data_IF_122779066269
#
_entry.id   IF_122779066269
#
_cell.length_a   1.000
_cell.length_b   1.000
_cell.length_c   1.000
_cell.angle_alpha   90.00
_cell.angle_beta   90.00
_cell.angle_gamma   90.00
#
_symmetry.space_group_name_H-M   'P 1'
#
loop_
_entity.id
_entity.type
_entity.pdbx_description
1 polymer ?
#
# COMPACT_ATOMS: atom_id res chain seq x y z
N UNK A 1 -16.97 0.69 4.11
CA UNK A 1 -16.76 -0.26 4.29
C UNK A 1 -15.47 -1.11 4.67
N UNK A 2 -15.83 -1.95 5.46
CA UNK A 2 -14.02 -2.43 5.51
C UNK A 2 -13.77 -3.88 5.01
N UNK A 3 -12.71 -3.76 3.76
CA UNK A 3 -11.92 -4.79 2.97
C UNK A 3 -11.02 -5.52 3.46
N UNK A 4 -10.96 -6.74 3.93
CA UNK A 4 -9.51 -7.32 4.72
C UNK A 4 -9.51 -8.63 3.41
N UNK A 5 -7.92 -8.62 3.04
CA UNK A 5 -8.01 -9.71 1.74
C UNK A 5 -6.55 -10.85 2.73
N UNK A 6 -6.45 -11.50 3.32
CA UNK A 6 -5.49 -12.07 3.74
C UNK A 6 -5.14 -13.22 2.32
N UNK A 7 -3.93 -13.66 1.90
CA UNK A 7 -3.35 -14.43 0.98
C UNK A 7 -2.06 -14.58 1.85
N UNK A 8 -2.23 -16.07 2.43
CA UNK A 8 -0.69 -16.46 2.46
C UNK A 8 -0.82 -18.04 1.48
N UNK A 9 0.94 -18.10 0.83
CA UNK A 9 1.20 -19.49 -0.06
C UNK A 9 2.45 -19.76 0.57
N UNK A 10 2.70 -21.68 1.00
CA UNK A 10 3.68 -22.16 0.87
C UNK A 10 5.12 -21.44 0.10
N UNK A 11 6.35 -22.31 0.22
CA UNK A 11 7.61 -21.97 -0.55
C UNK A 11 7.69 -22.28 -2.21
N UNK A 12 8.38 -21.38 -2.75
CA UNK A 12 8.08 -20.97 -3.81
C UNK A 12 7.22 -20.82 -5.01
N UNK A 13 5.98 -20.29 -4.10
CA UNK A 13 4.39 -19.74 -4.63
C UNK A 13 4.32 -18.24 -5.00
N UNK A 14 3.51 -18.34 -5.53
CA UNK A 14 3.22 -17.08 -5.62
C UNK A 14 1.40 -16.58 -5.14
N UNK A 15 1.83 -15.14 -4.28
CA UNK A 15 0.82 -15.13 -3.43
C UNK A 15 0.49 -13.69 -3.79
N UNK A 16 -0.91 -13.29 -3.95
CA UNK A 16 -1.27 -12.13 -4.62
C UNK A 16 -2.62 -11.60 -4.45
N UNK A 17 -2.73 -10.45 -3.96
CA UNK A 17 -4.10 -9.68 -3.22
C UNK A 17 -4.16 -8.52 -4.35
N UNK A 18 -5.75 -8.08 -4.16
CA UNK A 18 -5.65 -6.68 -4.85
C UNK A 18 -7.21 -6.78 -3.92
N UNK A 19 -7.35 -5.38 -3.78
CA UNK A 19 -8.44 -4.81 -2.73
C UNK A 19 -8.41 -3.47 -3.12
N UNK A 20 -10.08 -3.39 -3.39
CA UNK A 20 -10.51 -2.05 -3.98
C UNK A 20 -11.97 -1.89 -2.90
N UNK A 21 -11.59 -0.87 -1.82
CA UNK A 21 -12.89 -0.60 -1.42
C UNK A 21 -13.62 0.96 -2.29
N UNK A 22 -14.73 0.94 -2.69
CA UNK A 22 -15.27 2.15 -2.75
C UNK A 22 -15.63 3.44 -1.54
N UNK A 23 -16.49 4.19 -1.60
CA UNK A 23 -16.71 5.37 -1.02
C UNK A 23 -17.01 4.31 0.93
N UNK A 24 -16.53 5.50 1.55
CA UNK A 24 -16.61 5.19 2.90
C UNK A 24 -15.62 4.33 3.25
N UNK A 25 -14.41 3.51 2.60
CA UNK A 25 -14.19 2.06 2.45
C UNK A 25 -12.58 2.38 3.34
N UNK A 26 -12.82 1.50 4.20
CA UNK A 26 -11.20 1.10 4.20
C UNK A 26 -10.61 -0.10 3.66
N UNK A 27 -9.69 -0.14 3.13
CA UNK A 27 -8.86 -1.63 2.09
C UNK A 27 -7.35 -1.80 2.51
N UNK A 28 -7.90 -3.12 3.19
CA UNK A 28 -6.41 -4.02 4.36
C UNK A 28 -6.59 -5.21 3.03
N UNK A 29 -4.97 -5.57 2.66
CA UNK A 29 -4.59 -6.51 2.46
C UNK A 29 -2.85 -6.93 3.15
N UNK A 30 -3.19 -8.03 3.43
CA UNK A 30 -2.00 -8.96 3.99
C UNK A 30 -1.60 -10.19 3.14
N UNK A 31 -0.46 -10.38 2.79
CA UNK A 31 0.16 -11.22 1.60
C UNK A 31 1.80 -11.35 1.96
N UNK A 32 1.35 -12.87 2.21
CA UNK A 32 3.15 -13.62 2.78
C UNK A 32 3.26 -15.03 1.68
N UNK A 33 4.27 -15.12 1.19
CA UNK A 33 4.77 -16.01 0.54
C UNK A 33 5.69 -16.80 1.24
N UNK A 34 6.46 -17.76 1.66
CA UNK A 34 7.26 -18.26 1.58
C UNK A 34 8.74 -18.35 1.10
N UNK A 35 9.99 -19.09 1.10
CA UNK A 35 11.29 -19.09 0.62
C UNK A 35 10.90 -19.09 -0.90
N UNK A 36 11.74 -18.47 -1.64
CA UNK A 36 11.86 -18.17 -3.34
C UNK A 36 10.64 -17.60 -3.90
N UNK A 37 9.57 -17.56 -2.92
CA UNK A 37 8.36 -16.86 -3.32
C UNK A 37 7.87 -15.54 -3.89
N UNK A 38 7.00 -14.97 -4.05
CA UNK A 38 6.29 -13.78 -4.88
C UNK A 38 5.29 -13.14 -3.87
N UNK A 39 5.43 -12.35 -3.35
CA UNK A 39 4.55 -11.82 -2.50
C UNK A 39 3.80 -10.56 -3.41
N UNK A 40 3.21 -10.18 -3.88
CA UNK A 40 2.10 -8.88 -4.38
C UNK A 40 1.11 -8.55 -4.07
N UNK A 41 0.97 -7.22 -3.82
CA UNK A 41 -0.21 -6.58 -3.34
C UNK A 41 -0.66 -5.52 -3.84
N UNK A 42 -2.16 -5.16 -4.35
CA UNK A 42 -2.46 -3.80 -4.76
C UNK A 42 -3.70 -3.02 -3.98
N UNK A 43 -3.59 -2.15 -3.07
CA UNK A 43 -4.51 -1.52 -2.53
C UNK A 43 -5.09 -0.37 -2.97
N UNK A 44 -6.54 -0.17 -3.06
CA UNK A 44 -6.72 1.01 -3.54
C UNK A 44 -8.16 1.10 -2.93
N UNK A 45 -8.32 2.57 -2.08
CA UNK A 45 -9.91 3.34 -1.71
C UNK A 45 -10.00 4.58 -2.38
N UNK A 46 -11.64 4.75 -2.45
CA UNK A 46 -11.90 6.31 -2.87
C UNK A 46 -12.63 6.84 -2.13
N UNK A 47 -13.07 8.12 -2.48
CA UNK A 47 -13.77 8.85 -1.61
C UNK A 47 -15.06 8.82 -1.33
N UNK A 48 -15.99 9.44 0.02
CA UNK A 48 -17.08 10.49 0.08
C UNK A 48 -16.90 11.21 1.91
N UNK A 49 -16.35 12.44 1.55
CA UNK A 49 -16.81 13.38 3.14
C UNK A 49 -16.87 13.07 4.14
N UNK A 50 -17.13 12.16 4.69
CA UNK A 50 -17.15 11.62 6.42
C UNK A 50 -16.24 11.03 7.00
N UNK A 51 -15.39 10.40 6.77
CA UNK A 51 -14.41 9.40 7.10
C UNK A 51 -13.06 9.21 6.38
N UNK A 52 -12.45 9.32 7.24
CA UNK A 52 -10.41 8.65 7.20
C UNK A 52 -10.07 7.78 6.63
N UNK A 53 -10.08 8.09 5.17
CA UNK A 53 -10.11 6.49 4.41
C UNK A 53 -8.32 6.02 4.28
N UNK A 54 -8.39 4.66 4.44
CA UNK A 54 -7.09 3.36 5.09
C UNK A 54 -6.77 3.18 3.74
N UNK A 55 -6.33 3.02 3.15
CA UNK A 55 -5.78 1.87 2.38
C UNK A 55 -4.24 1.24 2.96
N UNK A 56 -4.11 -0.15 3.27
CA UNK A 56 -3.24 -0.89 3.91
C UNK A 56 -2.54 -2.06 3.40
N UNK A 57 -1.01 -2.28 2.95
CA UNK A 57 -0.82 -3.45 2.69
C UNK A 57 0.64 -3.75 3.45
N UNK A 58 0.54 -5.19 3.82
CA UNK A 58 1.39 -5.83 4.39
C UNK A 58 2.15 -6.84 3.38
N UNK A 59 3.20 -6.71 3.12
CA UNK A 59 3.87 -7.88 2.30
C UNK A 59 5.13 -8.84 2.70
N UNK A 60 4.99 -9.44 2.74
CA UNK A 60 6.36 -10.76 3.51
C UNK A 60 7.07 -11.91 2.14
N UNK A 61 7.78 -11.74 2.09
CA UNK A 61 8.48 -13.01 0.82
C UNK A 61 9.72 -13.01 2.40
N UNK A 62 9.37 -14.93 1.90
CA UNK A 62 10.72 -15.32 3.04
C UNK A 62 12.30 -15.47 2.11
N UNK A 63 13.49 -15.92 2.37
CA UNK A 63 14.60 -15.96 1.63
C UNK A 63 14.45 -15.83 -0.02
N UNK A 64 15.55 -15.29 -0.39
CA UNK A 64 15.48 -15.20 -2.41
C UNK A 64 14.16 -14.25 -2.79
N UNK A 65 12.94 -14.43 -1.61
CA UNK A 65 11.96 -13.81 -2.01
C UNK A 65 11.67 -12.34 -2.75
N UNK A 66 10.57 -12.48 -3.52
CA UNK A 66 10.37 -10.89 -3.99
C UNK A 66 8.95 -10.48 -3.01
N UNK A 67 9.17 -9.41 -3.21
CA UNK A 67 7.91 -8.50 -1.87
C UNK A 67 7.31 -7.31 -2.50
N UNK A 68 6.19 -6.84 -3.40
CA UNK A 68 5.96 -5.60 -3.53
C UNK A 68 4.55 -5.37 -3.30
N UNK A 69 4.35 -4.51 -2.83
CA UNK A 69 3.22 -3.36 -2.54
C UNK A 69 2.93 -2.29 -3.38
N UNK A 70 1.44 -2.01 -4.00
CA UNK A 70 1.46 -0.62 -4.46
C UNK A 70 0.22 -0.31 -3.28
N UNK A 71 0.55 0.69 -2.61
CA UNK A 71 -0.83 1.25 -2.14
C UNK A 71 -1.59 2.65 -3.05
N UNK A 72 -2.56 2.84 -2.98
CA UNK A 72 -3.00 4.49 -2.91
C UNK A 72 -4.34 4.84 -1.68
N UNK A 73 -4.31 5.82 -1.91
CA UNK A 73 -5.49 6.54 -0.86
C UNK A 73 -5.76 7.85 -1.53
N UNK A 74 -7.26 8.09 -2.32
CA UNK A 74 -7.87 8.89 -3.27
C UNK A 74 -8.94 9.81 -2.26
N UNK A 75 -8.98 10.85 -1.50
CA UNK A 75 -9.84 11.81 -1.22
C UNK A 75 -9.95 13.04 -1.86
N UNK A 76 -10.97 13.28 -1.89
CA UNK A 76 -11.28 14.53 -3.18
C UNK A 76 -12.08 16.08 -2.29
N UNK A 77 -12.09 15.54 -0.80
CA UNK A 77 -12.70 16.24 0.11
C UNK A 77 -11.94 16.34 1.37
N UNK A 78 -10.87 16.91 1.56
CA UNK A 78 -9.95 18.35 2.55
C UNK A 78 -9.95 17.54 4.07
N UNK A 79 -10.11 16.11 3.69
CA UNK A 79 -9.99 15.26 5.10
C UNK A 79 -9.12 13.85 4.45
N UNK A 80 -7.80 14.73 4.61
CA UNK A 80 -6.50 13.54 4.27
C UNK A 80 -6.87 12.31 4.28
N UNK A 81 -6.41 11.39 3.33
CA UNK A 81 -6.48 9.88 2.94
C UNK A 81 -5.17 9.16 4.09
N UNK A 82 -5.30 7.89 4.13
CA UNK A 82 -3.76 7.59 4.86
C UNK A 82 -3.64 6.26 3.26
N UNK A 83 -2.08 6.25 2.97
CA UNK A 83 -1.60 5.05 2.40
C UNK A 83 -0.57 5.01 3.17
N UNK A 84 -0.96 3.66 3.61
CA UNK A 84 0.43 2.98 3.95
C UNK A 84 0.64 1.50 3.75
N UNK A 85 2.06 1.26 2.76
CA UNK A 85 2.71 -0.20 2.47
C UNK A 85 3.83 -0.45 3.81
N UNK A 86 3.52 -1.67 4.28
CA UNK A 86 5.03 -1.89 4.59
C UNK A 86 5.34 -3.58 3.57
N UNK A 87 6.53 -3.54 3.16
CA UNK A 87 6.95 -4.26 2.99
C UNK A 87 8.19 -5.16 3.48
N UNK A 88 8.35 -6.41 3.26
CA UNK A 88 9.69 -6.78 3.93
C UNK A 88 9.70 -8.37 2.89
N UNK A 89 11.26 -8.73 3.27
CA UNK A 89 11.92 -9.97 2.21
C UNK A 89 12.73 -10.40 2.59
N UNK A 90 13.05 -11.77 3.08
CA UNK A 90 14.21 -12.32 3.72
C UNK A 90 15.57 -12.41 3.02
N UNK A 91 16.59 -13.11 3.13
CA UNK A 91 18.07 -12.66 2.51
C UNK A 91 18.39 -11.85 1.72
N UNK A 92 18.64 -12.66 0.59
CA UNK A 92 19.08 -11.86 -0.76
C UNK A 92 17.47 -11.59 -1.38
N UNK A 93 16.43 -11.68 -0.92
CA UNK A 93 15.17 -10.82 -1.42
C UNK A 93 15.04 -9.82 -1.90
N UNK A 94 14.22 -8.76 -2.40
CA UNK A 94 13.99 -7.62 -2.99
C UNK A 94 12.51 -7.13 -2.56
N UNK A 95 12.31 -6.10 -1.77
CA UNK A 95 11.34 -5.25 -1.09
C UNK A 95 10.91 -4.35 -1.67
N UNK A 96 9.78 -3.77 -2.58
CA UNK A 96 9.61 -2.59 -3.26
C UNK A 96 7.96 -2.39 -2.72
N UNK A 97 7.96 -1.03 -2.42
CA UNK A 97 6.67 -0.06 -2.22
C UNK A 97 6.80 0.85 -2.75
N UNK A 98 5.30 1.06 -3.32
CA UNK A 98 4.72 2.30 -4.23
C UNK A 98 3.48 2.97 -2.99
N UNK A 99 3.96 4.22 -2.49
CA UNK A 99 2.35 4.67 -1.87
C UNK A 99 2.38 5.96 -2.63
N UNK A 100 0.98 5.88 -3.17
CA UNK A 100 -0.02 7.24 -3.02
C UNK A 100 -0.60 7.61 -2.49
N UNK A 101 -0.89 9.09 -1.93
CA UNK A 101 -2.27 10.11 -1.32
C UNK A 101 -2.11 10.76 -2.01
N UNK A 102 -3.46 11.48 -1.99
CA UNK A 102 -3.79 12.45 -3.00
C UNK A 102 -4.16 13.51 -1.72
N UNK A 103 -4.90 14.53 -1.60
CA UNK A 103 -4.64 15.94 -0.93
C UNK A 103 -4.95 15.99 0.58
N UNK A 104 -4.19 16.78 1.26
CA UNK A 104 -3.50 16.77 2.50
C UNK A 104 -3.51 15.30 3.31
N UNK A 105 -3.36 14.32 2.18
CA UNK A 105 -3.54 12.90 2.56
C UNK A 105 -1.89 12.34 2.95
N UNK A 106 -1.60 11.42 4.20
CA UNK A 106 -0.56 10.70 4.83
C UNK A 106 0.39 9.86 3.65
N UNK A 107 0.69 9.70 2.66
CA UNK A 107 1.60 8.36 2.45
C UNK A 107 2.88 8.48 3.08
N UNK A 108 2.98 6.82 3.46
CA UNK A 108 4.33 6.09 4.45
C UNK A 108 4.21 5.00 3.71
N UNK A 109 5.27 4.44 3.63
CA UNK A 109 6.15 3.21 3.11
C UNK A 109 7.40 2.76 3.95
N UNK A 110 7.02 1.52 4.60
CA UNK A 110 8.26 1.27 5.05
C UNK A 110 8.46 -0.07 4.97
N UNK A 111 9.90 -0.31 3.99
CA UNK A 111 10.75 -0.94 3.29
C UNK A 111 11.46 -1.87 3.84
N UNK A 112 11.81 -3.15 4.18
CA UNK A 112 12.81 -3.79 4.72
C UNK A 112 13.68 -4.90 3.72
N UNK A 113 14.74 -5.30 3.31
CA UNK A 113 15.10 -6.54 3.10
C UNK A 113 16.58 -6.85 3.55
N UNK A 114 17.17 -8.14 3.88
CA UNK A 114 17.75 -9.26 4.70
C UNK A 114 19.29 -8.89 4.01
N UNK A 115 20.52 -9.14 4.54
CA UNK A 115 22.10 -9.12 3.99
C UNK A 115 22.20 -8.38 2.70
N UNK A 116 21.88 -9.18 1.93
CA UNK A 116 22.09 -8.92 0.40
C UNK A 116 20.57 -8.30 -0.45
N UNK A 117 19.76 -8.42 -0.13
CA UNK A 117 18.64 -7.81 -0.07
C UNK A 117 18.35 -6.14 -1.07
N UNK A 118 17.59 -6.13 -1.72
CA UNK A 118 17.44 -4.40 -2.38
C UNK A 118 15.70 -4.22 -1.91
N UNK A 119 15.68 -2.69 -1.12
CA UNK A 119 14.53 -2.29 -0.96
C UNK A 119 14.58 -1.12 -1.59
N UNK A 120 13.50 -1.18 -1.60
CA UNK A 120 12.98 0.47 -2.48
C UNK A 120 11.55 1.14 -2.03
N UNK A 121 11.55 2.35 -1.82
CA UNK A 121 10.32 2.70 -1.29
C UNK A 121 10.03 4.05 -2.55
N UNK A 122 8.33 4.26 -3.07
CA UNK A 122 8.66 5.41 -3.63
C UNK A 122 7.49 6.38 -2.67
N UNK A 123 6.89 7.02 -2.05
CA UNK A 123 6.19 7.86 -1.69
C UNK A 123 5.97 9.29 -2.57
N UNK A 124 4.53 9.56 -2.35
CA UNK A 124 4.59 10.64 -3.28
C UNK A 124 2.99 11.04 -2.29
N UNK A 125 2.91 12.48 -2.00
CA UNK A 125 1.74 12.91 -1.65
C UNK A 125 1.33 14.30 -2.05
N UNK A 126 -0.09 14.58 -2.99
CA UNK A 126 -0.54 15.76 -3.41
C UNK A 126 -0.71 16.77 -2.53
N UNK A 127 -0.54 17.86 -2.48
CA UNK A 127 -0.82 19.44 -2.16
C UNK A 127 -1.71 20.11 -3.55
N UNK A 128 -2.96 20.08 -3.52
CA UNK A 128 -3.86 20.69 -4.32
C UNK A 128 -4.28 22.24 -3.65
N UNK A 129 -3.47 23.25 -3.90
CA UNK A 129 -3.60 24.69 -3.04
C UNK A 129 -5.04 24.81 -3.86
N UNK A 130 -6.09 24.69 -3.27
CA UNK A 130 -7.33 24.93 -3.83
C UNK A 130 -7.26 26.86 -3.73
N UNK A 131 -7.15 27.25 -5.30
CA UNK A 131 -7.26 28.93 -5.70
C UNK A 131 -8.65 29.11 -4.75
N UNK A 132 -8.16 30.25 -3.83
CA UNK A 132 -9.75 30.70 -3.46
C UNK A 132 -10.49 31.75 -4.61
N UNK A 133 -11.76 30.38 -4.74
CA UNK A 133 -12.72 31.13 -5.53
C UNK A 133 -13.22 32.52 -4.75
N UNK A 134 -12.97 33.08 -3.90
CA UNK A 134 -13.75 33.84 -3.48
C UNK A 134 -13.96 35.47 -4.33
N UNK A 135 -13.34 35.27 -5.47
CA UNK A 135 -12.85 37.00 -5.83
C UNK A 135 -13.86 36.95 -7.54
N UNK A 136 -15.25 36.82 -7.52
CA UNK A 136 -16.04 37.33 -8.34
C UNK A 136 -17.27 38.01 -7.32
#
# INVERSE_FOLDING_TARGET
>A
MVLLMLVAIGDDGTARAIVASGDDGTARAIVASGDGGIARTVVASGDDVVMMVTARAIVDSGDGGIARAIVASDDDVGDGGIARAIVTSGDDGTAHAIVASDDDGIARAIVASGDDGIARAIVTSGDEEHPDESLI
#
